data_IF_436627293155
#
_entry.id   IF_436627293155
#
_cell.length_a   1.000
_cell.length_b   1.000
_cell.length_c   1.000
_cell.angle_alpha   90.00
_cell.angle_beta   90.00
_cell.angle_gamma   90.00
#
_symmetry.space_group_name_H-M   'P 1'
#
loop_
_entity.id
_entity.type
_entity.pdbx_description
1 polymer ?
#
# COMPACT_ATOMS: atom_id res chain seq x y z
N UNK A 1 9.49 -41.23 34.89
CA UNK A 1 10.49 -39.89 35.20
C UNK A 1 10.68 -39.14 34.19
N UNK A 2 9.49 -37.88 33.87
CA UNK A 2 9.60 -36.93 32.85
C UNK A 2 10.61 -36.08 32.59
N UNK A 3 10.90 -36.65 31.23
CA UNK A 3 12.17 -35.73 30.62
C UNK A 3 12.42 -34.64 30.94
N UNK A 4 13.04 -33.88 31.03
CA UNK A 4 13.27 -31.90 30.76
C UNK A 4 12.89 -31.74 29.21
N UNK A 5 12.26 -30.87 28.99
CA UNK A 5 11.57 -30.33 27.79
C UNK A 5 12.76 -29.38 27.63
N UNK A 6 13.22 -30.40 26.36
CA UNK A 6 14.33 -29.76 25.19
C UNK A 6 14.06 -28.23 25.11
N UNK A 7 14.66 -27.14 25.54
CA UNK A 7 14.31 -25.59 25.63
C UNK A 7 15.30 -25.44 23.90
N UNK A 8 14.41 -25.16 23.10
CA UNK A 8 14.78 -24.80 21.91
C UNK A 8 16.04 -23.87 21.85
N UNK A 9 17.19 -24.30 21.65
CA UNK A 9 18.27 -23.38 21.14
C UNK A 9 17.96 -22.56 20.22
N UNK A 10 17.66 -21.12 20.64
CA UNK A 10 17.52 -20.11 19.58
C UNK A 10 18.93 -19.40 19.10
N UNK A 11 19.14 -20.61 17.99
CA UNK A 11 20.72 -20.26 16.79
C UNK A 11 20.46 -19.11 16.73
N UNK A 12 19.97 -17.86 17.18
CA UNK A 12 20.41 -16.58 16.86
C UNK A 12 21.92 -16.11 16.94
N UNK A 13 22.33 -15.87 15.46
CA UNK A 13 24.09 -15.22 15.98
C UNK A 13 24.48 -14.44 16.47
N UNK A 14 23.67 -13.74 17.23
CA UNK A 14 23.48 -12.68 18.52
C UNK A 14 23.90 -12.77 19.60
N UNK A 15 23.74 -14.96 19.96
CA UNK A 15 23.78 -14.88 20.89
C UNK A 15 24.79 -15.88 21.33
N UNK A 16 25.77 -15.97 20.32
CA UNK A 16 26.85 -16.72 20.54
C UNK A 16 28.27 -16.51 21.33
N UNK A 17 28.20 -15.16 21.74
CA UNK A 17 29.08 -14.71 22.30
C UNK A 17 29.09 -14.55 23.40
N UNK A 18 28.44 -14.95 24.38
CA UNK A 18 28.66 -14.31 25.98
C UNK A 18 27.73 -12.64 26.37
N UNK A 19 27.50 -12.03 24.93
CA UNK A 19 26.56 -11.12 25.11
C UNK A 19 25.47 -11.09 25.31
N UNK A 20 24.80 -11.26 26.75
CA UNK A 20 23.16 -10.99 27.36
C UNK A 20 22.50 -10.16 26.72
N UNK A 21 21.82 -10.01 25.41
CA UNK A 21 21.37 -8.82 25.04
C UNK A 21 19.72 -8.19 26.68
N UNK A 22 19.71 -6.95 26.40
CA UNK A 22 18.54 -6.91 27.37
C UNK A 22 17.57 -5.82 26.57
N UNK A 23 16.41 -6.87 27.12
CA UNK A 23 15.34 -6.70 26.21
C UNK A 23 15.15 -5.25 26.50
N UNK A 24 14.56 -4.47 25.27
CA UNK A 24 13.86 -3.49 25.03
C UNK A 24 12.51 -3.24 25.51
N UNK A 25 11.84 -4.55 25.94
CA UNK A 25 10.12 -4.36 26.45
C UNK A 25 10.60 -4.05 27.63
N UNK A 26 11.10 -5.32 28.27
CA UNK A 26 11.13 -5.45 30.18
C UNK A 26 12.17 -5.23 30.69
N UNK A 27 13.19 -4.76 29.83
CA UNK A 27 14.47 -4.10 31.16
C UNK A 27 15.15 -5.44 31.32
N UNK A 28 14.75 -6.43 31.28
CA UNK A 28 15.74 -7.86 31.78
C UNK A 28 16.52 -8.05 30.52
N UNK A 29 17.89 -8.42 31.53
CA UNK A 29 18.69 -9.48 30.30
C UNK A 29 18.75 -10.72 30.00
N UNK A 30 19.84 -12.11 28.87
CA UNK A 30 19.32 -12.68 28.64
C UNK A 30 18.01 -12.88 27.16
N UNK A 31 17.46 -12.05 26.99
CA UNK A 31 16.35 -11.74 25.58
C UNK A 31 16.28 -10.74 25.02
N UNK A 32 15.70 -10.68 23.92
CA UNK A 32 15.66 -9.32 23.17
C UNK A 32 14.01 -9.38 22.82
N UNK A 33 13.47 -8.00 22.87
CA UNK A 33 12.14 -7.34 22.24
C UNK A 33 11.46 -8.85 21.91
N UNK A 34 11.77 -9.55 20.76
CA UNK A 34 11.07 -10.41 20.14
C UNK A 34 10.63 -11.64 20.73
N UNK A 35 11.78 -11.81 21.44
CA UNK A 35 11.60 -13.35 22.41
C UNK A 35 10.99 -12.72 23.89
N UNK A 36 10.67 -11.51 24.16
CA UNK A 36 10.10 -11.28 25.45
C UNK A 36 8.55 -12.00 25.98
N UNK A 37 8.66 -12.99 26.87
CA UNK A 37 7.34 -13.47 27.40
C UNK A 37 6.25 -12.54 27.80
N UNK A 38 6.42 -11.11 28.54
CA UNK A 38 5.72 -10.31 28.91
C UNK A 38 5.21 -9.43 27.88
N UNK A 39 3.70 -8.81 28.05
CA UNK A 39 3.30 -7.74 27.42
C UNK A 39 4.13 -6.74 26.89
N UNK A 40 3.48 -5.87 25.65
CA UNK A 40 4.58 -5.06 25.60
C UNK A 40 4.37 -3.60 26.02
N UNK A 41 4.75 -3.52 26.91
CA UNK A 41 5.26 -2.40 27.54
C UNK A 41 5.50 -1.17 27.27
N UNK A 42 6.36 -1.48 25.73
CA UNK A 42 6.82 0.12 24.85
C UNK A 42 5.29 0.28 24.08
N UNK A 43 4.90 1.79 24.11
CA UNK A 43 3.92 2.51 23.18
C UNK A 43 4.60 1.93 21.62
N UNK A 44 2.98 1.68 21.34
CA UNK A 44 2.71 1.26 19.61
C UNK A 44 3.56 2.64 19.01
N UNK A 45 4.47 2.40 18.02
CA UNK A 45 5.10 3.48 16.89
C UNK A 45 4.53 4.19 16.21
N UNK A 46 3.21 3.03 16.06
CA UNK A 46 2.66 3.69 14.86
C UNK A 46 1.04 4.31 15.74
N UNK A 47 0.55 4.26 16.49
CA UNK A 47 -0.75 4.52 17.14
C UNK A 47 -0.38 5.28 18.57
N UNK A 48 0.61 5.44 19.27
CA UNK A 48 1.34 5.67 20.85
C UNK A 48 0.36 4.81 22.04
N UNK A 49 -0.31 3.52 21.05
CA UNK A 49 -0.96 2.72 22.35
C UNK A 49 -0.30 1.90 22.97
N UNK A 50 -0.16 1.46 24.02
CA UNK A 50 0.56 -0.08 24.51
C UNK A 50 -0.30 -1.26 24.35
N UNK A 51 0.76 -2.16 24.91
CA UNK A 51 -0.18 -3.56 24.77
C UNK A 51 -0.37 -4.46 23.41
N UNK A 52 0.32 -3.84 22.42
CA UNK A 52 0.65 -4.84 21.09
C UNK A 52 1.99 -4.21 20.01
N UNK A 53 2.21 -5.22 19.44
CA UNK A 53 3.65 -4.62 18.93
C UNK A 53 3.37 -4.03 17.54
N UNK A 54 4.13 -3.33 16.98
CA UNK A 54 3.98 -2.58 15.54
C UNK A 54 3.49 -3.17 14.39
N UNK A 55 3.47 -4.41 14.43
CA UNK A 55 3.17 -5.77 13.53
C UNK A 55 1.41 -5.70 13.91
N UNK A 56 0.57 -6.00 14.79
CA UNK A 56 -0.27 -6.22 15.29
C UNK A 56 -1.22 -5.12 15.49
N UNK A 57 -0.95 -3.83 15.43
CA UNK A 57 -1.25 -2.55 15.65
C UNK A 57 -2.69 -2.47 14.94
N UNK A 58 -3.91 -2.17 15.69
CA UNK A 58 -5.31 -2.12 14.74
C UNK A 58 -5.45 -0.89 14.26
N UNK A 59 -5.05 -0.27 14.94
CA UNK A 59 -4.96 1.51 14.45
C UNK A 59 -3.84 1.25 13.06
N UNK A 60 -3.08 0.94 12.80
CA UNK A 60 -2.22 0.85 11.38
C UNK A 60 -3.28 1.61 10.34
N UNK A 61 -2.81 2.19 9.62
CA UNK A 61 -3.57 2.24 8.13
C UNK A 61 -3.14 1.76 6.93
N UNK A 62 -4.06 0.83 6.24
CA UNK A 62 -3.30 0.12 5.22
C UNK A 62 -2.88 1.28 3.85
N UNK A 63 -2.30 1.30 3.61
CA UNK A 63 -1.75 2.60 2.17
C UNK A 63 -2.58 2.05 1.14
N UNK A 64 -2.63 0.86 0.54
CA UNK A 64 -3.28 0.60 -0.31
C UNK A 64 -5.14 0.86 -0.19
N UNK A 65 -6.17 0.46 0.81
CA UNK A 65 -6.92 0.84 0.94
C UNK A 65 -7.48 1.57 2.09
N UNK A 66 -6.72 2.36 2.73
CA UNK A 66 -6.62 3.19 3.48
C UNK A 66 -7.96 3.03 4.57
N UNK A 67 -8.14 1.79 4.81
CA UNK A 67 -8.82 1.17 6.09
C UNK A 67 -7.65 0.67 7.60
N UNK A 68 -8.27 0.94 8.91
CA UNK A 68 -7.27 0.65 10.05
C UNK A 68 -7.48 -1.27 9.89
N UNK A 69 -6.46 -1.64 10.52
CA UNK A 69 -6.26 -2.68 11.36
C UNK A 69 -5.46 -4.15 10.82
N UNK A 70 -4.83 -3.69 9.79
CA UNK A 70 -4.37 -4.41 8.72
C UNK A 70 -2.31 -3.66 8.19
N UNK A 71 -1.78 -4.35 7.66
CA UNK A 71 -0.56 -4.34 6.52
C UNK A 71 -0.80 -4.27 5.21
N UNK A 72 -0.33 -3.67 4.78
CA UNK A 72 -0.69 -3.92 3.27
C UNK A 72 -0.63 -5.10 2.27
N UNK A 73 0.28 -6.21 3.25
CA UNK A 73 0.67 -7.32 2.42
C UNK A 73 -0.74 -8.36 3.18
N UNK A 74 -1.27 -7.98 3.94
CA UNK A 74 -2.45 -8.68 4.49
C UNK A 74 -3.78 -7.97 3.89
N UNK A 75 -3.76 -7.10 3.00
CA UNK A 75 -5.07 -6.07 2.48
C UNK A 75 -5.40 -7.31 1.68
N UNK A 76 -7.12 -7.38 2.12
CA UNK A 76 -7.98 -8.33 1.17
C UNK A 76 -8.80 -7.56 0.13
N UNK A 77 -7.93 -5.88 0.02
CA UNK A 77 -9.39 -5.19 -0.85
C UNK A 77 -8.37 -5.71 -2.00
N UNK A 78 -9.16 -6.05 -2.84
CA UNK A 78 -8.25 -5.90 -4.72
C UNK A 78 -7.27 -4.72 -5.07
N UNK A 79 -6.44 -4.98 -5.81
CA UNK A 79 -5.69 -3.97 -6.02
C UNK A 79 -6.25 -3.07 -6.60
N UNK A 80 -6.00 -1.94 -5.54
CA UNK A 80 -6.89 -0.17 -6.15
C UNK A 80 -7.80 -0.77 -7.56
N UNK A 81 -8.89 -0.24 -7.12
CA UNK A 81 -9.83 -0.17 -8.22
C UNK A 81 -9.16 0.96 -9.05
N UNK A 82 -9.08 0.37 -10.22
CA UNK A 82 -7.90 1.64 -11.36
C UNK A 82 -7.98 2.71 -10.72
N UNK A 83 -7.04 3.29 -10.86
CA UNK A 83 -8.14 4.78 -10.55
C UNK A 83 -7.75 5.62 -12.14
N UNK A 84 -8.68 4.97 -12.91
CA UNK A 84 -9.05 5.26 -13.90
C UNK A 84 -8.48 6.84 -14.15
N UNK A 85 -7.81 7.13 -14.95
CA UNK A 85 -7.09 8.25 -15.38
C UNK A 85 -8.17 9.20 -16.12
N UNK A 86 -9.42 9.71 -15.83
CA UNK A 86 -10.09 10.05 -15.94
C UNK A 86 -9.76 11.31 -16.03
N UNK A 87 -8.88 11.79 -17.48
CA UNK A 87 -8.53 13.21 -17.37
C UNK A 87 -9.39 14.24 -17.37
N UNK A 88 -10.36 14.04 -16.91
CA UNK A 88 -11.17 15.13 -16.81
C UNK A 88 -11.15 16.08 -15.70
N UNK A 89 -10.55 17.26 -15.98
CA UNK A 89 -10.29 18.91 -15.04
C UNK A 89 -11.80 18.85 -14.84
N UNK A 90 -13.11 18.88 -14.17
CA UNK A 90 -14.23 19.14 -13.97
C UNK A 90 -13.68 20.51 -14.07
N UNK A 91 -14.94 20.95 -15.94
CA UNK A 91 -15.09 22.34 -15.98
C UNK A 91 -16.05 22.54 -14.98
N UNK A 92 -16.43 24.20 -14.80
CA UNK A 92 -17.16 24.71 -13.43
C UNK A 92 -18.89 24.82 -14.18
N UNK A 93 -19.23 24.54 -15.49
CA UNK A 93 -20.76 24.99 -16.01
C UNK A 93 -20.95 23.48 -16.28
N UNK A 94 -21.41 23.00 -15.89
CA UNK A 94 -22.16 21.97 -16.30
C UNK A 94 -23.48 21.93 -17.75
N UNK A 95 -22.81 21.41 -18.49
CA UNK A 95 -23.69 21.44 -19.78
C UNK A 95 -23.33 20.38 -21.00
N UNK A 96 -24.71 19.63 -20.54
CA UNK A 96 -25.07 18.44 -21.79
C UNK A 96 -23.75 18.07 -22.78
N UNK A 97 -23.48 16.51 -22.43
CA UNK A 97 -22.38 15.95 -23.53
C UNK A 97 -22.78 16.02 -25.08
N UNK A 98 -22.22 17.50 -25.66
CA UNK A 98 -21.84 17.50 -27.10
C UNK A 98 -20.56 16.55 -27.13
N UNK A 99 -20.84 15.52 -27.87
CA UNK A 99 -19.72 15.07 -28.53
C UNK A 99 -19.35 15.72 -29.52
N UNK A 100 -18.17 16.41 -29.79
CA UNK A 100 -17.43 17.06 -31.13
C UNK A 100 -17.29 16.29 -31.75
N UNK A 101 -17.91 16.17 -32.87
CA UNK A 101 -17.50 15.28 -34.24
C UNK A 101 -16.45 16.19 -34.96
N UNK A 102 -15.43 15.03 -34.36
CA UNK A 102 -13.33 15.46 -35.11
C UNK A 102 -14.07 15.39 -36.61
N UNK A 103 -14.17 16.39 -37.39
CA UNK A 103 -14.26 16.37 -38.46
C UNK A 103 -12.99 16.06 -39.04
N UNK A 104 -12.94 15.68 -40.49
CA UNK A 104 -11.90 14.81 -40.73
C UNK A 104 -11.13 16.06 -40.89
N UNK A 105 -9.37 16.36 -40.97
CA UNK A 105 -8.56 17.91 -41.09
C UNK A 105 -8.41 17.88 -42.61
N UNK A 106 -8.52 16.79 -43.09
CA UNK A 106 -7.91 16.72 -44.66
C UNK A 106 -9.55 17.40 -45.74
N UNK A 107 -10.65 16.83 -45.63
CA UNK A 107 -11.62 16.91 -45.89
C UNK A 107 -12.74 17.78 -45.50
N UNK A 108 -12.90 17.91 -44.25
CA UNK A 108 -13.65 18.56 -43.23
C UNK A 108 -14.89 17.37 -42.96
N UNK A 109 -14.96 16.73 -43.58
CA UNK A 109 -16.22 15.45 -43.21
C UNK A 109 -16.25 14.80 -42.06
N UNK A 110 -17.25 14.83 -41.56
CA UNK A 110 -17.96 14.02 -40.37
C UNK A 110 -18.00 12.75 -39.72
N UNK A 111 -17.80 11.97 -40.81
CA UNK A 111 -17.99 10.87 -41.28
C UNK A 111 -16.78 9.94 -40.89
N UNK A 112 -16.39 10.40 -40.84
CA UNK A 112 -14.82 9.10 -40.72
C UNK A 112 -13.32 10.16 -39.72
N UNK A 113 -12.15 9.93 -39.73
CA UNK A 113 -11.46 10.27 -38.68
C UNK A 113 -10.51 10.71 -40.02
N UNK A 114 -9.83 11.86 -40.16
CA UNK A 114 -8.78 12.24 -41.01
C UNK A 114 -7.68 11.04 -41.58
N UNK A 115 -7.25 9.92 -40.75
CA UNK A 115 -6.60 8.89 -41.16
C UNK A 115 -7.14 7.93 -41.67
N UNK A 116 -8.35 7.65 -41.96
CA UNK A 116 -9.14 7.13 -42.85
C UNK A 116 -9.75 7.72 -44.18
N UNK A 117 -9.12 9.08 -43.68
CA UNK A 117 -9.74 9.28 -45.32
C UNK A 117 -9.12 9.41 -46.68
N UNK A 118 -9.54 9.29 -47.90
CA UNK A 118 -9.00 8.62 -48.95
C UNK A 118 -8.66 9.94 -49.93
N UNK A 119 -9.27 11.00 -49.42
CA UNK A 119 -8.91 12.39 -49.82
C UNK A 119 -7.20 12.71 -49.57
N UNK A 120 -6.28 13.59 -50.26
CA UNK A 120 -5.53 14.13 -50.12
C UNK A 120 -5.50 15.33 -49.88
N UNK A 121 -4.74 15.81 -48.28
CA UNK A 121 -5.21 17.27 -47.76
C UNK A 121 -5.75 18.43 -49.18
N UNK A 122 -6.58 19.06 -49.13
CA UNK A 122 -6.66 20.11 -49.70
C UNK A 122 -5.91 21.34 -49.35
N UNK A 123 -5.21 21.78 -49.54
CA UNK A 123 -4.55 23.34 -49.46
C UNK A 123 -6.00 24.25 -49.31
N UNK A 124 -5.41 25.28 -48.67
CA UNK A 124 -6.25 26.20 -48.38
C UNK A 124 -6.61 27.23 -49.71
N UNK A 125 -7.41 27.65 -50.06
CA UNK A 125 -7.21 28.58 -51.59
C UNK A 125 -6.87 29.98 -50.80
#
# INVERSE_FOLDING_TARGET
MQAPKEESINRNRYFQGGYEPKCFNCGERGHIASACKKENLLPCMVCSRKGHKKENCPFRVCYRCKRLGHRNSRCKTAPHAKREWKSYLPSPHGDKKTKHAVSCYNCGSSTHAGTACRETRREPA
#
